data_IF_760321591223
#
_entry.id   IF_760321591223
#
_cell.length_a   1.000
_cell.length_b   1.000
_cell.length_c   1.000
_cell.angle_alpha   90.00
_cell.angle_beta   90.00
_cell.angle_gamma   90.00
#
_symmetry.space_group_name_H-M   'P 1'
#
loop_
_entity.id
_entity.type
_entity.pdbx_description
1 polymer ?
#
# COMPACT_ATOMS: atom_id res chain seq x y z
N UNK A 1 12.75 -23.54 4.19
CA UNK A 1 11.27 -24.18 4.81
C UNK A 1 10.63 -23.30 4.13
N UNK A 2 9.86 -23.75 2.84
CA UNK A 2 8.82 -23.06 2.25
C UNK A 2 7.51 -22.09 2.50
N UNK A 3 7.76 -20.84 2.55
CA UNK A 3 6.63 -20.55 3.14
C UNK A 3 5.43 -20.20 2.36
N UNK A 4 4.21 -20.44 3.09
CA UNK A 4 2.61 -21.03 2.58
C UNK A 4 2.01 -19.90 1.73
N UNK A 5 1.46 -20.04 1.42
CA UNK A 5 0.36 -18.89 0.73
C UNK A 5 -0.89 -18.15 1.63
N UNK A 6 -0.93 -18.83 3.05
CA UNK A 6 -1.48 -17.93 3.96
C UNK A 6 -0.50 -16.76 4.92
N UNK A 7 1.07 -17.40 4.30
CA UNK A 7 1.56 -16.23 5.13
C UNK A 7 1.75 -14.55 4.34
N UNK A 8 1.74 -14.82 2.71
CA UNK A 8 1.58 -14.02 1.89
C UNK A 8 0.22 -12.98 2.01
N UNK A 9 -0.85 -14.05 2.55
CA UNK A 9 -2.32 -13.03 2.80
C UNK A 9 -2.01 -12.27 4.27
N UNK A 10 -1.18 -13.25 5.14
CA UNK A 10 -0.94 -12.37 6.45
C UNK A 10 -0.30 -11.26 6.38
N UNK A 11 0.94 -10.98 5.37
CA UNK A 11 1.30 -10.35 5.65
C UNK A 11 0.73 -9.00 4.82
N UNK A 12 0.21 -9.07 3.82
CA UNK A 12 -0.95 -7.99 2.94
C UNK A 12 -1.95 -7.54 3.97
N UNK A 13 -2.52 -8.20 4.21
CA UNK A 13 -3.57 -7.78 5.90
C UNK A 13 -2.71 -7.06 6.77
N UNK A 14 -1.77 -7.64 7.36
CA UNK A 14 -0.71 -6.78 8.68
C UNK A 14 -0.66 -5.44 7.64
N UNK A 15 0.34 -5.15 6.29
CA UNK A 15 0.79 -3.91 5.89
C UNK A 15 -0.28 -3.04 5.66
N UNK A 16 -1.70 -3.65 5.10
CA UNK A 16 -3.36 -2.84 5.63
C UNK A 16 -3.41 -2.50 6.75
N UNK A 17 -3.21 -3.18 7.71
CA UNK A 17 -3.35 -2.25 9.47
C UNK A 17 -2.38 -1.66 9.84
N UNK A 18 -1.31 -1.86 9.30
CA UNK A 18 -0.42 -1.00 9.62
C UNK A 18 -0.69 0.30 9.31
N UNK A 19 -0.94 0.81 7.97
CA UNK A 19 -1.03 2.04 7.31
C UNK A 19 -2.57 2.45 7.92
N UNK A 20 -3.67 1.79 8.45
CA UNK A 20 -5.36 2.07 9.12
C UNK A 20 -4.37 2.51 10.69
N UNK A 21 -3.21 1.72 11.30
CA UNK A 21 -3.17 2.94 12.11
C UNK A 21 -2.07 3.37 12.71
N UNK A 22 -1.39 4.03 11.70
CA UNK A 22 -0.86 5.14 11.50
C UNK A 22 0.61 4.07 11.90
N UNK A 23 0.76 2.62 12.03
CA UNK A 23 2.12 2.28 12.42
C UNK A 23 2.86 1.91 11.56
N UNK A 24 3.74 3.31 11.38
CA UNK A 24 4.66 3.59 10.36
C UNK A 24 6.02 2.87 10.15
N UNK A 25 6.58 2.37 11.76
CA UNK A 25 7.46 1.75 11.94
C UNK A 25 7.43 0.15 11.34
N UNK A 26 6.00 -0.41 11.74
CA UNK A 26 5.57 -1.26 11.97
C UNK A 26 5.51 -2.16 10.17
N UNK A 27 4.77 -0.85 9.16
CA UNK A 27 4.25 -0.97 7.97
C UNK A 27 6.10 -1.02 7.29
N UNK A 28 7.25 -0.56 7.79
CA UNK A 28 8.37 -0.38 6.96
C UNK A 28 9.12 -1.82 7.32
N UNK A 29 8.99 -2.31 8.77
CA UNK A 29 9.26 -3.82 8.98
C UNK A 29 9.14 -5.00 8.21
N UNK A 30 7.68 -4.76 7.54
CA UNK A 30 7.20 -5.85 6.68
C UNK A 30 7.93 -5.34 5.50
N UNK A 31 8.64 -4.57 5.15
CA UNK A 31 9.36 -4.13 3.62
C UNK A 31 10.74 -4.57 3.43
N UNK A 32 11.62 -5.00 2.40
CA UNK A 32 12.78 -5.09 2.02
C UNK A 32 13.47 -4.01 2.22
N UNK A 33 14.11 -4.08 2.30
CA UNK A 33 15.85 -2.90 2.15
C UNK A 33 15.53 -2.56 1.10
N UNK A 34 15.56 -3.23 0.26
CA UNK A 34 15.49 -2.77 -1.37
C UNK A 34 13.89 -2.16 -2.04
N UNK A 35 12.88 -2.15 -0.63
CA UNK A 35 11.51 -1.83 -0.95
C UNK A 35 11.38 -0.36 -1.74
N UNK A 36 9.80 -0.83 -2.78
CA UNK A 36 9.60 0.70 -3.90
C UNK A 36 8.31 0.40 -3.21
N UNK A 37 7.69 1.88 -3.11
CA UNK A 37 6.25 2.11 -3.27
C UNK A 37 5.79 3.03 -4.61
N UNK A 38 4.82 3.00 -4.72
CA UNK A 38 4.44 3.60 -5.75
C UNK A 38 2.60 3.38 -5.94
N UNK A 39 2.08 4.46 -5.94
CA UNK A 39 0.75 5.25 -6.13
C UNK A 39 0.93 5.58 -7.87
N UNK A 40 -0.32 4.55 -8.51
CA UNK A 40 -0.54 4.79 -9.90
C UNK A 40 -2.42 5.19 -10.17
N UNK A 41 -2.05 6.12 -11.23
CA UNK A 41 -3.46 5.70 -11.89
C UNK A 41 -3.73 6.00 -13.46
N UNK A 42 -4.68 5.51 -14.74
CA UNK A 42 -4.81 5.70 -15.86
C UNK A 42 -5.09 7.16 -15.78
N UNK A 43 -4.59 8.28 -16.52
CA UNK A 43 -5.31 9.46 -17.54
C UNK A 43 -6.10 8.86 -18.99
N UNK A 44 -7.37 8.34 -18.80
CA UNK A 44 -7.83 8.44 -20.53
C UNK A 44 -7.22 9.65 -21.46
N UNK A 45 -7.17 10.89 -20.57
CA UNK A 45 -7.60 11.82 -21.66
C UNK A 45 -5.94 12.02 -21.98
N UNK A 46 -4.85 11.73 -21.11
CA UNK A 46 -3.62 11.25 -21.10
C UNK A 46 -2.86 10.48 -22.30
N UNK A 47 -4.29 9.53 -22.28
CA UNK A 47 -3.69 8.19 -22.43
C UNK A 47 -2.38 7.13 -21.95
N UNK A 48 -2.27 7.74 -20.46
CA UNK A 48 -1.30 6.87 -19.85
C UNK A 48 -1.50 7.14 -18.98
N UNK A 49 -0.43 6.31 -17.89
CA UNK A 49 -0.44 5.93 -16.68
C UNK A 49 0.14 7.51 -15.84
N UNK A 50 -0.33 7.79 -14.81
CA UNK A 50 -0.34 9.37 -13.86
C UNK A 50 0.63 8.82 -12.77
N UNK A 51 1.66 9.06 -12.22
CA UNK A 51 1.99 8.66 -10.61
C UNK A 51 1.78 9.77 -9.87
N UNK A 52 1.25 9.41 -8.96
CA UNK A 52 1.05 10.35 -7.73
C UNK A 52 2.18 10.44 -6.57
N UNK A 53 2.72 9.50 -6.13
CA UNK A 53 3.61 9.53 -5.71
C UNK A 53 4.64 8.36 -5.79
N UNK A 54 5.94 7.95 -6.05
CA UNK A 54 7.13 6.98 -5.75
C UNK A 54 8.17 7.36 -5.24
N UNK A 55 8.27 6.67 -3.84
CA UNK A 55 9.33 6.44 -2.88
C UNK A 55 10.18 5.12 -3.08
N UNK A 56 11.23 5.25 -2.02
CA UNK A 56 12.27 4.08 -2.16
C UNK A 56 11.68 3.90 -0.51
N UNK A 57 12.01 2.84 0.29
CA UNK A 57 12.01 2.55 1.80
C UNK A 57 12.84 3.97 2.71
N UNK A 58 13.69 4.73 2.42
CA UNK A 58 14.10 5.95 3.20
C UNK A 58 13.14 7.03 2.87
N UNK A 59 12.94 7.24 1.35
CA UNK A 59 11.96 8.40 0.86
C UNK A 59 10.57 8.01 1.96
N UNK A 60 9.81 6.75 2.10
CA UNK A 60 8.97 6.84 2.91
C UNK A 60 8.98 7.04 4.24
N UNK A 61 10.50 6.59 4.71
CA UNK A 61 10.70 7.01 6.01
C UNK A 61 10.42 7.88 6.81
N UNK A 62 10.91 9.08 5.57
CA UNK A 62 11.26 10.52 5.21
C UNK A 62 10.23 11.27 5.65
N UNK A 63 8.92 10.85 4.56
CA UNK A 63 7.70 11.12 4.51
C UNK A 63 6.77 10.60 6.07
N UNK A 64 7.23 9.92 5.95
CA UNK A 64 6.60 9.25 7.51
C UNK A 64 6.95 10.35 8.60
N UNK A 65 8.27 10.38 8.77
CA UNK A 65 8.65 11.30 9.62
C UNK A 65 8.12 12.49 9.59
N UNK A 66 7.92 12.98 8.21
CA UNK A 66 7.69 14.79 8.10
C UNK A 66 6.38 14.88 8.31
N UNK A 67 5.18 14.04 7.86
CA UNK A 67 3.83 14.00 7.78
C UNK A 67 3.30 15.33 9.01
N UNK A 68 3.79 15.45 10.26
CA UNK A 68 3.22 16.63 10.62
C UNK A 68 3.26 17.83 10.43
N UNK A 69 3.69 17.95 9.04
CA UNK A 69 4.57 19.44 8.39
C UNK A 69 3.70 19.55 7.52
N UNK A 70 2.94 18.38 6.88
CA UNK A 70 1.51 18.40 5.81
C UNK A 70 0.45 18.35 5.96
N UNK A 71 -0.40 19.19 5.47
CA UNK A 71 -2.17 19.03 5.35
C UNK A 71 -2.36 17.47 5.53
N UNK A 72 -2.29 17.09 6.61
CA UNK A 72 -2.90 15.64 7.13
C UNK A 72 -4.54 15.80 6.66
N UNK A 73 -5.00 14.45 6.09
CA UNK A 73 -6.36 14.00 6.25
C UNK A 73 -6.54 13.84 7.39
N UNK A 74 -6.97 14.18 8.36
CA UNK A 74 -7.10 14.31 9.81
C UNK A 74 -8.67 13.02 9.93
N UNK A 75 -8.66 12.11 10.76
CA UNK A 75 -9.51 10.41 10.75
C UNK A 75 -9.30 9.48 10.71
N UNK A 76 -10.12 8.86 10.65
CA UNK A 76 -9.89 6.90 10.65
C UNK A 76 -9.53 6.70 9.27
N UNK A 77 -8.54 5.61 8.82
CA UNK A 77 -8.67 4.90 7.56
C UNK A 77 -9.00 3.64 8.23
N UNK A 78 -9.69 2.94 7.31
CA UNK A 78 -10.14 1.37 7.26
C UNK A 78 -9.84 0.97 5.67
N UNK A 79 -8.96 -0.26 5.42
CA UNK A 79 -8.85 -0.77 4.33
C UNK A 79 -9.57 -1.95 3.67
N UNK A 80 -10.44 -2.36 3.22
CA UNK A 80 -11.19 -3.70 3.07
C UNK A 80 -10.47 -4.04 1.51
N UNK A 81 -9.23 -4.78 2.31
CA UNK A 81 -8.24 -5.56 1.04
C UNK A 81 -8.76 -7.11 1.00
N UNK A 82 -8.62 -7.75 -0.33
CA UNK A 82 -9.16 -9.11 -0.69
C UNK A 82 -7.51 -9.63 -1.44
N UNK A 83 -6.90 -10.57 -1.47
CA UNK A 83 -5.87 -11.32 -1.44
C UNK A 83 -6.71 -11.85 -2.91
N UNK A 84 -6.68 -11.00 -3.94
CA UNK A 84 -7.25 -12.04 -5.65
C UNK A 84 -6.55 -13.33 -5.73
N UNK A 85 -5.53 -12.97 -5.84
CA UNK A 85 -4.73 -13.86 -6.69
C UNK A 85 -2.72 -13.81 -6.05
N UNK A 86 -2.65 -15.24 -6.20
CA UNK A 86 -1.25 -15.32 -5.43
C UNK A 86 0.13 -16.00 -6.92
N UNK A 87 0.33 -15.17 -7.67
CA UNK A 87 1.65 -15.87 -8.67
C UNK A 87 2.89 -16.16 -7.84
N UNK A 88 3.28 -17.46 -7.52
CA UNK A 88 4.66 -17.36 -7.66
C UNK A 88 5.75 -17.70 -8.53
N UNK A 89 6.75 -17.00 -8.69
CA UNK A 89 7.45 -16.83 -9.72
C UNK A 89 8.96 -17.56 -9.57
N UNK A 90 9.24 -17.90 -8.89
CA UNK A 90 10.15 -19.05 -7.90
C UNK A 90 9.65 -19.22 -6.39
N UNK A 91 10.64 -20.15 -5.52
CA UNK A 91 10.68 -20.51 -4.40
C UNK A 91 10.81 -19.35 -3.47
N UNK A 92 11.63 -18.21 -4.01
CA UNK A 92 12.22 -17.02 -3.19
C UNK A 92 11.32 -15.59 -3.96
N UNK A 93 10.29 -15.57 -4.68
CA UNK A 93 9.36 -14.72 -4.99
C UNK A 93 8.17 -15.09 -5.35
N UNK A 94 7.43 -14.11 -5.14
CA UNK A 94 5.79 -13.82 -5.34
C UNK A 94 5.16 -13.11 -5.72
N UNK A 95 4.28 -12.51 -6.84
CA UNK A 95 3.56 -11.46 -7.23
C UNK A 95 1.99 -11.96 -6.40
N UNK A 96 1.28 -10.89 -5.68
CA UNK A 96 0.12 -10.81 -5.31
C UNK A 96 -0.73 -9.71 -5.45
N UNK A 97 -1.52 -10.17 -6.40
CA UNK A 97 -2.76 -9.01 -6.63
C UNK A 97 -3.69 -8.60 -5.97
N UNK A 98 -3.81 -7.94 -4.99
CA UNK A 98 -5.37 -7.52 -3.71
C UNK A 98 -5.93 -6.45 -4.53
N UNK A 99 -6.90 -6.59 -4.25
CA UNK A 99 -8.36 -5.29 -4.77
C UNK A 99 -8.00 -5.08 -3.27
N UNK A 100 -8.91 -3.87 -3.06
CA UNK A 100 -9.02 -3.01 -2.03
C UNK A 100 -10.27 -1.90 -1.81
N UNK A 101 -10.57 -1.31 -1.03
CA UNK A 101 -11.36 -0.46 -1.03
C UNK A 101 -10.83 0.86 0.77
N UNK A 102 -10.42 1.88 0.57
CA UNK A 102 -9.61 2.63 1.70
C UNK A 102 -11.30 3.83 1.36
N UNK A 103 -11.44 3.74 2.88
CA UNK A 103 -12.69 4.43 3.81
C UNK A 103 -12.01 5.14 4.65
N UNK A 104 -12.56 6.44 4.51
CA UNK A 104 -12.11 7.11 5.49
C UNK A 104 -13.23 7.83 6.11
N UNK A 105 -13.20 8.21 7.64
CA UNK A 105 -14.50 8.36 8.68
C UNK A 105 -13.63 9.67 9.17
N UNK A 106 -13.90 11.16 9.03
CA UNK A 106 -13.10 12.11 9.77
C UNK A 106 -13.83 12.54 11.05
N UNK A 107 -13.19 13.50 11.36
CA UNK A 107 -13.17 13.87 12.95
C UNK A 107 -15.19 14.03 13.37
N UNK A 108 -15.82 14.42 12.42
CA UNK A 108 -17.18 14.88 12.80
C UNK A 108 -17.85 13.38 12.35
N UNK A 109 -17.26 12.11 12.15
CA UNK A 109 -17.66 10.76 11.98
C UNK A 109 -18.23 10.87 10.71
N UNK A 110 -18.20 11.31 9.86
CA UNK A 110 -18.51 11.32 8.38
C UNK A 110 -17.89 10.06 6.87
N UNK A 111 -18.52 8.98 7.27
CA UNK A 111 -18.25 7.80 6.20
C UNK A 111 -17.33 8.35 4.77
N UNK A 112 -16.69 8.10 4.34
CA UNK A 112 -16.75 8.61 2.73
C UNK A 112 -15.95 7.16 2.21
N UNK A 113 -15.83 6.57 0.87
CA UNK A 113 -15.13 5.96 -0.01
C UNK A 113 -14.43 6.90 -0.20
N UNK A 114 -13.03 6.78 0.16
CA UNK A 114 -11.92 7.29 -0.12
C UNK A 114 -10.72 6.97 -1.57
N UNK A 115 -10.53 5.75 -1.66
CA UNK A 115 -9.72 5.07 -2.40
C UNK A 115 -10.46 3.83 -3.08
N UNK A 116 -10.45 3.73 -4.60
CA UNK A 116 -10.52 2.07 -4.73
C UNK A 116 -9.21 1.88 -5.85
N UNK A 117 -9.12 0.82 -5.77
CA UNK A 117 -8.04 -0.31 -6.35
C UNK A 117 -7.36 -1.57 -6.16
N UNK A 118 -6.23 -1.44 -6.43
CA UNK A 118 -5.31 -2.66 -6.76
C UNK A 118 -4.28 -2.43 -6.11
N UNK A 119 -3.67 -3.46 -5.10
CA UNK A 119 -2.45 -3.45 -4.85
C UNK A 119 -1.44 -4.46 -5.70
N UNK A 120 -0.58 -4.02 -6.55
CA UNK A 120 0.16 -5.01 -7.17
C UNK A 120 1.55 -5.29 -6.57
N UNK A 121 1.61 -6.56 -5.89
CA UNK A 121 3.08 -6.92 -4.87
C UNK A 121 3.56 -7.36 -4.90
N UNK A 122 4.72 -7.63 -5.25
CA UNK A 122 6.52 -8.34 -5.09
C UNK A 122 6.81 -8.41 -3.94
N UNK A 123 6.64 -9.62 -3.49
CA UNK A 123 6.91 -10.61 -2.38
C UNK A 123 8.06 -11.06 -2.29
N UNK A 124 9.22 -10.87 -1.40
CA UNK A 124 10.58 -11.70 -1.17
C UNK A 124 10.16 -12.91 0.04
N UNK A 125 10.47 -14.28 -0.68
CA UNK A 125 10.12 -15.41 -0.12
C UNK A 125 11.61 -15.77 0.65
N UNK A 126 12.60 -15.44 0.46
CA UNK A 126 13.86 -15.51 0.31
C UNK A 126 14.25 -16.18 1.66
N UNK A 127 13.98 -15.36 2.72
CA UNK A 127 14.06 -15.47 4.36
C UNK A 127 13.25 -15.92 5.05
N UNK A 128 13.08 -16.18 6.25
CA UNK A 128 12.38 -16.70 7.45
C UNK A 128 10.76 -16.31 7.36
N UNK A 129 10.80 -15.26 6.45
CA UNK A 129 9.17 -14.44 6.61
C UNK A 129 8.96 -13.41 5.20
N UNK A 130 8.00 -13.81 4.89
CA UNK A 130 7.61 -13.26 3.84
C UNK A 130 8.16 -11.65 3.62
N UNK A 131 8.15 -10.45 2.61
CA UNK A 131 8.69 -9.04 2.79
C UNK A 131 7.96 -8.28 2.00
N UNK A 132 7.75 -7.03 1.45
CA UNK A 132 7.03 -7.01 0.63
C UNK A 132 8.29 -5.81 -0.10
N UNK A 133 8.71 -6.49 -1.33
CA UNK A 133 9.81 -5.56 -2.00
C UNK A 133 9.61 -4.87 -2.96
N UNK A 134 8.17 -4.61 -3.52
CA UNK A 134 7.74 -3.84 -4.21
C UNK A 134 5.84 -3.60 -4.08
N UNK A 135 5.05 -2.23 -4.00
CA UNK A 135 3.98 -2.27 -3.76
C UNK A 135 3.59 -1.19 -4.65
N UNK A 136 2.64 -1.50 -6.43
CA UNK A 136 2.38 -0.50 -7.05
C UNK A 136 1.15 -0.43 -6.51
N UNK A 137 0.13 0.49 -5.74
CA UNK A 137 -0.96 0.78 -5.51
C UNK A 137 -1.66 1.53 -6.98
N UNK A 138 -2.10 0.71 -7.62
CA UNK A 138 -3.01 0.84 -8.77
C UNK A 138 -4.35 1.28 -8.85
N UNK A 139 -4.86 3.11 -8.61
CA UNK A 139 -5.85 3.56 -8.35
C UNK A 139 -7.04 3.63 -9.44
N UNK A 140 -8.21 3.28 -9.46
CA UNK A 140 -9.22 3.47 -10.20
C UNK A 140 -9.73 4.97 -9.47
N UNK A 141 -9.78 5.39 -8.50
CA UNK A 141 -9.90 6.74 -7.87
C UNK A 141 -8.92 7.70 -8.48
N UNK A 142 -8.91 8.25 -9.34
CA UNK A 142 -8.23 9.34 -9.82
C UNK A 142 -7.63 11.01 -9.30
N UNK A 143 -8.98 11.17 -8.61
CA UNK A 143 -8.87 12.72 -7.27
C UNK A 143 -9.16 12.22 -6.04
N UNK A 144 -8.00 12.43 -5.56
CA UNK A 144 -7.80 12.10 -3.95
C UNK A 144 -7.80 13.41 -3.24
N UNK A 145 -8.40 14.54 -3.91
CA UNK A 145 -8.37 15.63 -2.93
C UNK A 145 -6.76 16.14 -2.64
N UNK A 146 -7.30 17.76 -2.02
CA UNK A 146 -6.25 18.18 -1.02
C UNK A 146 -5.28 17.24 -0.08
N UNK A 147 -4.07 17.20 0.24
CA UNK A 147 -3.22 16.57 1.25
C UNK A 147 -2.68 15.21 1.23
N UNK A 148 -2.95 14.79 0.21
CA UNK A 148 -3.31 13.28 -0.38
C UNK A 148 -1.27 13.04 -0.54
N UNK A 149 -0.56 13.14 -0.15
CA UNK A 149 0.76 12.43 0.30
C UNK A 149 1.49 11.49 1.16
N UNK A 150 0.01 10.57 1.66
CA UNK A 150 0.23 9.42 2.28
C UNK A 150 -0.02 8.17 1.38
N UNK A 151 1.16 6.80 1.66
CA UNK A 151 0.42 5.62 1.14
C UNK A 151 -1.10 5.29 1.39
N UNK A 152 -1.97 5.00 0.18
CA UNK A 152 -2.94 4.10 0.14
C UNK A 152 -2.49 2.88 0.14
#
# INVERSE_FOLDING_TARGET
MTLADDDLRTLIHQSCLCLDDNNWDGYLDLCTEDFTYRITTHSPELRKDMVWLEQDRAGMAHLFGNLENHVTLNGRFLRHANVALIERSDESTAQVTTTFLAVHTDLEGITKLFAAGRYNDVVDLGGNRPLLRNREARLDTRDLGGGTHFPI
#
